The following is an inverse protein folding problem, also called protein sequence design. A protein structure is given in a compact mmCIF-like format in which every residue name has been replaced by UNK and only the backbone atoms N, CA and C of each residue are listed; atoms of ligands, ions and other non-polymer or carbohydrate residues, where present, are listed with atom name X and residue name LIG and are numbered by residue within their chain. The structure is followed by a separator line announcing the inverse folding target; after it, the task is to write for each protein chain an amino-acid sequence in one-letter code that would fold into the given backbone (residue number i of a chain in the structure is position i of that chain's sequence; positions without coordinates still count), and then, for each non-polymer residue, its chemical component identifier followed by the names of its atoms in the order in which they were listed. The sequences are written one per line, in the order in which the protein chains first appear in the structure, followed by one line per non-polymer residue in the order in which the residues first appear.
data_IF_518828003335
#
_entry.id   IF_518828003335
#
_cell.length_a   1.000
_cell.length_b   1.000
_cell.length_c   1.000
_cell.angle_alpha   90.00
_cell.angle_beta   90.00
_cell.angle_gamma   90.00
#
_symmetry.space_group_name_H-M   'P 1'
#
loop_
_entity.id
_entity.type
_entity.pdbx_description
1 polymer ?
#
# COMPACT_ATOMS: atom_id res chain seq x y z
N UNK A 1 -7.28 -60.03 26.73
CA UNK A 1 -7.57 -58.91 27.20
C UNK A 1 -6.94 -57.74 26.03
N UNK A 2 -7.23 -57.70 25.04
CA UNK A 2 -6.67 -56.99 23.84
C UNK A 2 -7.66 -56.50 22.99
N UNK A 3 -8.99 -56.91 22.94
CA UNK A 3 -10.23 -56.26 22.45
C UNK A 3 -10.70 -54.99 23.13
N UNK A 4 -10.94 -54.54 24.08
CA UNK A 4 -11.03 -53.78 24.53
C UNK A 4 -10.35 -52.44 24.72
N UNK A 5 -9.29 -52.55 24.40
CA UNK A 5 -8.15 -51.26 24.14
C UNK A 5 -8.34 -50.30 23.15
N UNK A 6 -8.50 -51.29 22.26
CA UNK A 6 -8.90 -50.80 20.22
C UNK A 6 -9.99 -49.76 20.67
N UNK A 7 -11.47 -50.11 21.00
CA UNK A 7 -12.58 -49.66 21.20
C UNK A 7 -12.83 -48.10 21.63
N UNK A 8 -11.83 -47.49 22.65
CA UNK A 8 -11.42 -46.56 23.41
C UNK A 8 -10.66 -45.46 22.62
N UNK A 9 -9.25 -45.98 22.12
CA UNK A 9 -8.88 -45.24 21.24
C UNK A 9 -10.23 -44.78 19.97
N UNK A 10 -10.37 -45.75 19.47
CA UNK A 10 -11.39 -45.10 18.40
C UNK A 10 -12.75 -44.23 18.59
N UNK A 11 -13.22 -44.34 19.72
CA UNK A 11 -13.92 -43.59 20.40
C UNK A 11 -13.30 -42.02 20.44
N UNK A 12 -12.09 -42.14 21.52
CA UNK A 12 -11.11 -41.04 21.32
C UNK A 12 -10.99 -39.93 20.05
N UNK A 13 -10.60 -40.89 19.04
CA UNK A 13 -10.30 -39.69 18.05
C UNK A 13 -11.45 -39.44 17.03
N UNK A 14 -12.65 -40.20 17.06
CA UNK A 14 -14.18 -39.74 16.41
C UNK A 14 -14.48 -38.64 16.91
N UNK A 15 -14.35 -38.40 18.62
CA UNK A 15 -14.55 -37.19 19.42
C UNK A 15 -13.87 -36.05 18.86
N UNK A 16 -12.62 -35.75 18.94
CA UNK A 16 -11.63 -35.18 18.41
C UNK A 16 -11.98 -34.57 16.52
N UNK A 17 -12.20 -35.35 16.10
CA UNK A 17 -12.60 -35.11 14.69
C UNK A 17 -13.88 -34.25 14.50
N UNK A 18 -14.94 -34.64 15.32
CA UNK A 18 -15.96 -33.46 15.45
C UNK A 18 -15.86 -32.25 16.10
N UNK A 19 -14.73 -32.08 16.84
CA UNK A 19 -14.65 -30.79 17.88
C UNK A 19 -13.63 -29.79 16.87
N UNK A 20 -13.11 -30.37 16.21
CA UNK A 20 -12.03 -29.67 15.03
C UNK A 20 -12.94 -29.32 13.83
N UNK A 21 -13.82 -29.81 13.48
CA UNK A 21 -15.09 -29.32 12.45
C UNK A 21 -15.78 -28.49 12.97
N UNK A 22 -16.21 -28.15 14.28
CA UNK A 22 -17.14 -27.27 14.79
C UNK A 22 -16.22 -25.88 15.45
N UNK A 23 -14.59 -26.35 15.34
CA UNK A 23 -14.16 -25.10 15.82
C UNK A 23 -14.01 -24.18 14.48
N UNK A 24 -13.63 -25.01 13.30
CA UNK A 24 -13.70 -24.06 12.05
C UNK A 24 -14.96 -23.64 11.89
N UNK A 25 -16.21 -24.17 12.18
CA UNK A 25 -17.52 -23.73 11.08
C UNK A 25 -17.58 -22.14 12.51
N UNK A 26 -17.43 -22.19 13.98
CA UNK A 26 -17.63 -21.36 14.59
C UNK A 26 -16.71 -20.12 13.95
N UNK A 27 -15.24 -20.32 13.92
CA UNK A 27 -14.47 -19.22 13.07
C UNK A 27 -15.20 -18.46 12.07
N UNK A 28 -15.88 -19.21 11.15
CA UNK A 28 -16.43 -18.20 9.88
C UNK A 28 -17.38 -17.94 10.06
N UNK A 29 -17.81 -18.82 11.13
CA UNK A 29 -19.67 -18.09 11.33
C UNK A 29 -19.31 -16.34 12.52
N UNK A 30 -18.30 -16.31 13.15
CA UNK A 30 -18.60 -14.98 13.98
C UNK A 30 -17.65 -14.33 13.22
N UNK A 31 -16.69 -14.49 11.68
CA UNK A 31 -16.50 -13.93 10.63
C UNK A 31 -17.44 -13.08 10.33
N UNK A 32 -18.46 -13.28 9.99
CA UNK A 32 -19.86 -13.05 9.08
C UNK A 32 -20.76 -12.59 9.92
N UNK A 33 -20.43 -12.04 11.55
CA UNK A 33 -21.82 -11.53 12.46
C UNK A 33 -21.57 -10.11 12.45
N UNK A 34 -20.22 -9.20 12.20
CA UNK A 34 -19.55 -8.55 12.32
C UNK A 34 -19.72 -7.17 11.10
N UNK A 35 -20.42 -7.72 10.13
CA UNK A 35 -19.57 -6.77 8.77
C UNK A 35 -21.06 -6.83 8.15
N UNK A 36 -22.32 -6.11 9.21
CA UNK A 36 -23.64 -5.94 8.74
C UNK A 36 -24.14 -5.35 9.83
N UNK A 37 -23.58 -4.49 10.17
CA UNK A 37 -24.05 -3.24 11.23
C UNK A 37 -24.44 -1.81 11.02
N UNK A 38 -23.84 -1.74 9.83
CA UNK A 38 -23.62 0.11 9.02
C UNK A 38 -24.35 -0.06 7.67
N UNK A 39 -25.68 -0.63 7.43
CA UNK A 39 -26.68 -0.32 6.42
C UNK A 39 -27.51 -0.24 6.81
N UNK A 40 -28.33 0.65 7.80
CA UNK A 40 -29.99 0.85 7.82
C UNK A 40 -29.81 2.53 8.46
N UNK A 41 -29.88 3.55 7.37
CA UNK A 41 -30.32 4.33 7.48
C UNK A 41 -30.57 5.64 5.96
N UNK A 42 -31.36 5.49 5.91
CA UNK A 42 -31.44 6.82 4.44
C UNK A 42 -32.53 6.02 3.81
N UNK A 43 -33.64 5.86 3.87
CA UNK A 43 -34.71 6.27 2.39
C UNK A 43 -35.60 6.82 3.45
N UNK A 44 -35.66 8.30 3.07
CA UNK A 44 -36.81 9.02 2.78
C UNK A 44 -36.33 10.47 2.50
N UNK A 45 -37.26 10.71 1.08
CA UNK A 45 -36.97 11.72 0.48
C UNK A 45 -36.43 12.21 -0.75
N UNK A 46 -37.28 11.67 -1.26
CA UNK A 46 -37.36 11.90 -3.14
C UNK A 46 -38.69 13.40 -3.43
N UNK A 47 -37.91 14.25 -2.92
CA UNK A 47 -38.46 15.56 -3.69
C UNK A 47 -38.36 15.66 -5.18
N UNK A 48 -39.53 15.37 -6.08
CA UNK A 48 -39.88 15.91 -7.07
C UNK A 48 -39.13 17.29 -7.48
N UNK A 49 -38.10 17.66 -9.05
CA UNK A 49 -38.38 18.35 -9.62
C UNK A 49 -38.75 17.72 -10.97
N UNK A 50 -39.88 18.67 -11.68
CA UNK A 50 -40.32 18.85 -12.81
C UNK A 50 -39.23 19.36 -13.81
N UNK A 51 -38.77 18.84 -14.64
CA UNK A 51 -38.67 19.21 -16.05
C UNK A 51 -38.37 18.48 -16.97
N UNK A 52 -39.09 19.88 -18.37
CA UNK A 52 -39.78 19.60 -19.18
C UNK A 52 -39.11 19.05 -20.64
N UNK A 53 -39.43 17.91 -21.22
CA UNK A 53 -38.77 16.83 -22.55
C UNK A 53 -38.97 18.18 -23.13
N UNK A 54 -38.28 18.71 -24.23
CA UNK A 54 -38.22 19.12 -25.21
C UNK A 54 -36.95 18.37 -26.46
N UNK A 55 -37.35 17.60 -27.17
CA UNK A 55 -36.43 16.57 -28.12
C UNK A 55 -35.85 17.54 -29.41
N UNK A 56 -34.52 17.55 -29.58
CA UNK A 56 -34.63 17.12 -31.03
C UNK A 56 -33.02 17.58 -31.27
N UNK A 57 -32.52 17.12 -31.61
CA UNK A 57 -31.40 16.99 -32.91
C UNK A 57 -29.84 17.44 -32.92
N UNK A 58 -29.13 15.68 -33.61
CA UNK A 58 -27.94 16.16 -35.06
C UNK A 58 -26.51 16.68 -34.10
N UNK A 59 -25.84 15.37 -34.07
CA UNK A 59 -24.77 14.60 -34.58
C UNK A 59 -23.54 15.15 -35.39
N UNK A 60 -22.61 14.24 -35.65
CA UNK A 60 -21.53 14.26 -35.62
C UNK A 60 -20.25 14.69 -35.26
N UNK A 61 -19.24 13.65 -34.87
CA UNK A 61 -18.08 13.62 -35.28
C UNK A 61 -17.01 14.04 -34.62
N UNK A 62 -15.45 14.36 -34.23
CA UNK A 62 -14.69 13.31 -34.66
C UNK A 62 -13.86 12.53 -33.34
N UNK A 63 -13.30 11.25 -33.68
CA UNK A 63 -12.42 11.16 -33.07
C UNK A 63 -10.97 11.29 -33.47
N UNK A 64 -10.07 11.77 -32.84
CA UNK A 64 -9.17 11.72 -32.90
C UNK A 64 -7.93 10.82 -32.20
N UNK A 65 -7.33 10.02 -32.54
CA UNK A 65 -6.12 9.32 -31.77
C UNK A 65 -5.15 10.20 -31.70
N UNK A 66 -4.57 10.37 -30.57
CA UNK A 66 -2.87 11.31 -30.21
C UNK A 66 -2.35 9.87 -30.12
N UNK A 67 -1.60 9.18 -30.65
CA UNK A 67 -0.61 8.56 -30.84
C UNK A 67 0.62 9.75 -31.04
N UNK A 68 1.36 10.10 -29.33
CA UNK A 68 2.78 10.80 -29.41
C UNK A 68 3.76 10.07 -29.16
N UNK A 69 4.64 9.84 -29.83
CA UNK A 69 5.97 8.89 -29.61
C UNK A 69 6.72 9.32 -28.73
N UNK A 70 7.87 8.29 -28.85
CA UNK A 70 9.44 8.25 -28.26
C UNK A 70 10.02 9.92 -27.41
N UNK A 71 10.03 9.02 -26.26
CA UNK A 71 11.52 9.45 -25.79
C UNK A 71 11.99 8.14 -24.74
N UNK A 72 12.60 8.22 -25.60
CA UNK A 72 14.22 6.96 -25.54
C UNK A 72 14.98 7.95 -24.86
N UNK A 73 15.12 7.68 -23.72
CA UNK A 73 16.79 7.92 -22.97
C UNK A 73 17.53 6.47 -22.68
N UNK A 74 18.32 6.15 -23.57
CA UNK A 74 18.84 4.97 -23.30
C UNK A 74 20.56 5.53 -23.06
N UNK A 75 20.89 4.41 -22.59
CA UNK A 75 22.23 4.37 -22.13
C UNK A 75 23.32 5.67 -21.11
N UNK A 76 23.88 5.27 -19.96
CA UNK A 76 24.89 4.03 -19.68
C UNK A 76 25.68 4.10 -20.36
N UNK A 77 27.03 5.01 -19.63
CA UNK A 77 28.38 5.19 -19.82
C UNK A 77 28.86 4.66 -18.67
N UNK A 78 29.50 3.30 -18.93
CA UNK A 78 30.86 2.69 -17.67
C UNK A 78 32.17 3.56 -18.42
N UNK A 79 32.69 4.82 -17.95
CA UNK A 79 34.16 4.44 -18.47
C UNK A 79 34.89 4.30 -17.19
N UNK A 80 35.68 2.72 -17.39
CA UNK A 80 37.04 2.62 -16.51
C UNK A 80 37.91 2.95 -17.36
N UNK A 81 38.95 4.40 -16.52
CA UNK A 81 40.59 4.33 -16.82
C UNK A 81 40.89 4.48 -15.72
N UNK A 82 42.04 3.71 -14.98
CA UNK A 82 42.80 3.91 -14.08
C UNK A 82 43.66 4.76 -14.10
N UNK A 83 44.64 4.85 -13.22
CA UNK A 83 45.81 5.10 -13.01
C UNK A 83 46.16 5.54 -11.70
N UNK A 84 47.50 4.23 -11.49
CA UNK A 84 48.25 4.11 -10.37
C UNK A 84 48.71 5.01 -10.21
N UNK A 85 49.18 4.72 -8.39
CA UNK A 85 50.62 5.15 -7.80
C UNK A 85 50.59 4.32 -6.56
N UNK A 86 51.67 3.55 -6.21
CA UNK A 86 52.14 2.59 -5.01
C UNK A 86 52.44 3.69 -3.76
N UNK A 87 52.28 2.93 -2.57
CA UNK A 87 53.39 2.92 -1.82
C UNK A 87 52.76 2.28 -0.33
N UNK A 88 53.72 0.77 -0.70
CA UNK A 88 54.25 0.24 0.31
C UNK A 88 54.26 0.46 1.87
N UNK A 89 54.17 -0.22 2.82
CA UNK A 89 54.97 -0.73 3.80
C UNK A 89 54.64 -1.10 5.49
N UNK A 90 54.60 -2.57 5.42
CA UNK A 90 55.15 -3.14 7.32
C UNK A 90 54.25 -2.83 8.25
N UNK A 91 54.45 -3.82 8.85
CA UNK A 91 54.81 -4.96 9.19
C UNK A 91 55.00 -5.29 10.80
N UNK A 92 54.56 -6.46 12.11
CA UNK A 92 54.98 -6.85 13.27
C UNK A 92 53.88 -6.48 14.20
N UNK A 93 53.80 -7.14 15.25
CA UNK A 93 54.39 -8.26 16.26
C UNK A 93 53.08 -8.75 16.81
N UNK A 94 53.14 -10.05 17.06
CA UNK A 94 52.46 -10.63 17.96
C UNK A 94 52.66 -10.76 19.66
N UNK A 95 52.46 -11.03 20.42
CA UNK A 95 52.33 -11.67 21.96
C UNK A 95 51.10 -12.30 22.27
N UNK A 96 51.44 -13.53 23.13
CA UNK A 96 50.23 -14.25 24.00
C UNK A 96 51.00 -13.94 25.57
N UNK A 97 49.35 -14.19 26.26
CA UNK A 97 49.06 -14.32 27.31
C UNK A 97 48.22 -15.12 27.58
N UNK A 98 47.59 -16.58 27.96
CA UNK A 98 47.18 -17.24 29.11
C UNK A 98 46.97 -16.57 30.29
N UNK A 99 45.46 -16.78 30.70
CA UNK A 99 45.24 -17.43 32.06
C UNK A 99 43.95 -17.86 32.10
N UNK A 100 43.69 -19.17 32.93
CA UNK A 100 42.83 -20.15 33.09
C UNK A 100 41.69 -19.12 33.78
N UNK A 101 40.46 -19.62 33.79
CA UNK A 101 39.78 -19.64 34.77
C UNK A 101 38.41 -20.09 34.39
N UNK A 102 38.06 -21.77 34.87
CA UNK A 102 36.93 -22.67 34.51
C UNK A 102 35.38 -21.94 35.43
N UNK A 103 34.37 -21.52 34.76
CA UNK A 103 33.88 -21.17 35.58
C UNK A 103 32.30 -22.01 34.89
N UNK A 104 31.79 -22.98 35.56
CA UNK A 104 30.48 -23.94 35.31
C UNK A 104 29.37 -23.14 35.39
N UNK A 105 29.01 -22.17 34.55
CA UNK A 105 27.63 -21.94 34.62
C UNK A 105 26.58 -22.33 33.72
N UNK A 106 25.72 -23.16 34.12
CA UNK A 106 25.00 -24.22 33.95
C UNK A 106 23.74 -22.69 33.61
N UNK A 107 23.85 -22.57 31.96
CA UNK A 107 22.70 -21.64 31.40
C UNK A 107 21.98 -22.96 31.21
N UNK A 108 20.80 -22.36 31.94
CA UNK A 108 19.21 -23.37 31.27
C UNK A 108 19.21 -22.33 30.43
N UNK A 109 19.73 -22.63 28.94
CA UNK A 109 19.03 -22.32 27.63
C UNK A 109 17.53 -22.98 27.58
N UNK A 110 16.65 -22.22 27.81
CA UNK A 110 15.28 -21.91 26.96
C UNK A 110 15.99 -21.81 25.34
N UNK A 111 15.35 -22.87 25.08
CA UNK A 111 15.45 -22.51 23.14
C UNK A 111 14.56 -20.96 22.94
N UNK A 112 15.60 -19.80 23.02
CA UNK A 112 14.54 -18.53 22.54
C UNK A 112 15.35 -18.72 20.80
N UNK A 113 13.86 -19.41 20.50
CA UNK A 113 13.53 -19.15 19.04
C UNK A 113 14.15 -18.20 18.38
N UNK A 114 15.37 -17.95 17.45
CA UNK A 114 16.35 -17.11 16.93
C UNK A 114 15.41 -16.36 16.69
N UNK A 115 15.77 -14.89 16.95
CA UNK A 115 14.78 -13.49 16.82
C UNK A 115 14.50 -13.68 15.12
N UNK A 116 13.95 -13.57 14.65
CA UNK A 116 13.57 -13.63 13.08
C UNK A 116 14.52 -11.79 12.04
N UNK A 117 15.25 -12.49 11.42
CA UNK A 117 16.12 -11.57 11.14
C UNK A 117 15.52 -10.80 10.19
N UNK A 118 15.68 -9.53 9.98
CA UNK A 118 15.04 -8.97 8.41
C UNK A 118 16.02 -9.37 7.28
N UNK A 119 15.21 -9.33 5.88
CA UNK A 119 15.84 -9.78 5.11
C UNK A 119 16.85 -8.12 4.56
N UNK A 120 17.47 -8.57 3.35
CA UNK A 120 18.79 -7.99 3.06
C UNK A 120 18.02 -6.70 2.23
N UNK A 121 18.27 -5.60 2.50
CA UNK A 121 17.69 -4.27 1.46
C UNK A 121 17.96 -4.82 0.10
N UNK A 122 17.03 -4.35 -0.93
CA UNK A 122 17.12 -4.55 -2.03
C UNK A 122 15.75 -6.47 -2.32
N UNK A 123 16.10 -6.86 -1.60
CA UNK A 123 15.12 -8.29 -1.41
C UNK A 123 13.53 -7.95 -2.26
N UNK A 124 13.48 -8.79 -3.09
CA UNK A 124 11.89 -8.63 -2.99
C UNK A 124 11.28 -9.73 -2.40
N UNK A 125 9.66 -9.41 -1.92
CA UNK A 125 9.01 -10.31 -0.85
C UNK A 125 7.69 -10.01 -1.14
N UNK A 126 7.14 -11.53 -1.43
CA UNK A 126 6.00 -11.20 -1.61
C UNK A 126 4.93 -11.67 -0.75
N UNK A 127 3.50 -10.86 -0.23
CA UNK A 127 2.78 -11.34 0.81
C UNK A 127 1.32 -10.51 -0.11
N UNK A 128 0.40 -11.74 -0.07
CA UNK A 128 -0.85 -11.88 -0.78
C UNK A 128 -0.32 -11.74 -2.19
N UNK A 129 -1.20 -10.47 -2.81
CA UNK A 129 -1.23 -10.17 -4.34
C UNK A 129 -0.17 -9.45 -4.60
N UNK A 130 0.71 -8.91 -3.72
CA UNK A 130 1.59 -7.54 -3.62
C UNK A 130 2.84 -8.18 -3.27
N UNK A 131 3.76 -7.55 -4.51
CA UNK A 131 5.36 -7.64 -4.39
C UNK A 131 5.56 -6.19 -3.68
N UNK A 132 6.91 -6.10 -2.91
CA UNK A 132 7.49 -5.55 -2.13
C UNK A 132 8.85 -5.58 -2.14
N UNK A 133 9.65 -4.26 -2.08
CA UNK A 133 11.05 -4.57 -2.13
C UNK A 133 11.43 -3.50 -0.65
N UNK A 134 12.57 -4.72 0.07
CA UNK A 134 13.09 -4.15 1.60
C UNK A 134 13.82 -3.07 1.38
N UNK A 135 13.65 -2.00 2.07
CA UNK A 135 14.22 -0.77 1.87
C UNK A 135 15.25 -0.22 3.31
N UNK A 136 14.67 -0.98 4.29
CA UNK A 136 15.54 -1.00 5.57
C UNK A 136 15.83 -2.24 6.29
N UNK A 137 15.92 -2.48 7.53
CA UNK A 137 15.67 -3.32 8.32
C UNK A 137 13.97 -3.60 8.84
N UNK A 138 13.49 -2.27 8.55
CA UNK A 138 11.82 -2.45 9.08
C UNK A 138 11.16 -1.67 7.81
N UNK A 139 11.50 -1.74 6.66
CA UNK A 139 10.40 -0.97 5.85
C UNK A 139 10.32 -1.76 4.63
N UNK A 140 9.26 -1.43 3.92
CA UNK A 140 9.45 -2.13 2.20
C UNK A 140 8.80 -0.87 1.68
N UNK A 141 9.21 -1.03 0.33
CA UNK A 141 8.18 -0.16 -0.51
C UNK A 141 7.59 -1.02 -1.47
N UNK A 142 6.13 -0.82 -2.24
CA UNK A 142 5.28 -1.75 -2.51
C UNK A 142 5.34 -1.32 -3.98
N UNK A 143 5.77 -2.22 -4.68
CA UNK A 143 6.44 -2.37 -6.15
C UNK A 143 4.98 -2.67 -7.15
N UNK A 144 4.22 -3.16 -6.78
CA UNK A 144 3.23 -3.82 -7.60
C UNK A 144 2.61 -4.82 -7.54
N UNK A 145 1.52 -5.18 -8.18
CA UNK A 145 0.77 -6.95 -7.99
C UNK A 145 1.90 -7.75 -8.26
N UNK A 146 1.98 -9.13 -7.63
CA UNK A 146 2.99 -10.20 -8.25
C UNK A 146 2.38 -10.69 -9.54
N UNK A 147 3.59 -11.19 -10.28
CA UNK A 147 3.27 -12.10 -11.01
C UNK A 147 2.43 -11.18 -12.27
N UNK A 148 1.05 -11.92 -12.45
CA UNK A 148 -0.24 -11.75 -13.64
C UNK A 148 -1.31 -11.33 -12.29
N UNK A 149 -1.17 -11.22 -10.93
CA UNK A 149 -2.21 -10.46 -10.09
C UNK A 149 -2.79 -9.49 -10.10
N UNK A 150 -4.10 -8.91 -10.22
CA UNK A 150 -4.99 -8.31 -10.18
C UNK A 150 -5.79 -7.47 -8.88
N UNK A 151 -6.31 -7.10 -8.83
CA UNK A 151 -7.69 -6.08 -8.47
C UNK A 151 -8.45 -4.90 -8.45
N UNK A 152 -9.37 -4.65 -8.16
CA UNK A 152 -10.54 -4.15 -8.51
C UNK A 152 -9.91 -2.72 -7.31
N UNK A 153 -9.46 -3.35 -6.02
CA UNK A 153 -9.67 -1.91 -5.50
C UNK A 153 -8.27 -2.40 -4.03
N UNK A 154 -7.19 -1.85 -4.52
CA UNK A 154 -5.93 -1.54 -4.36
C UNK A 154 -6.12 -0.91 -2.70
N UNK A 155 -5.61 -1.80 -1.55
CA UNK A 155 -5.83 -1.60 -0.17
C UNK A 155 -3.92 -1.50 0.28
N UNK A 156 -3.14 -0.57 0.00
CA UNK A 156 -2.31 -0.23 0.86
C UNK A 156 -1.98 -0.32 1.92
N UNK A 157 -1.48 -1.60 2.44
CA UNK A 157 -1.01 -1.17 4.68
C UNK A 157 -0.26 -0.76 5.10
N UNK A 158 -0.35 -0.86 6.35
CA UNK A 158 0.64 0.05 7.16
C UNK A 158 1.76 -0.94 6.85
N UNK A 159 1.87 -2.02 7.19
CA UNK A 159 2.50 -3.15 7.79
C UNK A 159 2.38 -4.35 7.11
N UNK A 160 2.97 -5.04 6.61
CA UNK A 160 3.11 -6.69 6.54
C UNK A 160 3.94 -7.13 7.06
N UNK A 161 3.91 -8.83 7.36
CA UNK A 161 4.91 -9.75 7.94
C UNK A 161 4.86 -10.45 7.24
N UNK A 162 6.29 -10.86 6.84
CA UNK A 162 7.26 -11.65 5.96
C UNK A 162 8.48 -12.69 6.98
N UNK A 163 8.15 -13.98 7.03
CA UNK A 163 8.76 -14.47 7.55
C UNK A 163 9.44 -14.23 8.92
N UNK A 164 8.30 -13.76 9.89
CA UNK A 164 8.03 -13.13 11.10
C UNK A 164 8.69 -11.95 11.35
N UNK A 165 8.82 -11.14 10.36
CA UNK A 165 9.79 -10.04 10.91
C UNK A 165 8.35 -9.00 10.06
N UNK A 166 8.34 -7.64 10.48
CA UNK A 166 7.41 -6.68 10.28
C UNK A 166 7.81 -5.64 9.66
N UNK A 167 7.64 -5.03 8.69
CA UNK A 167 7.80 -3.91 8.17
C UNK A 167 6.81 -2.98 7.66
N UNK A 168 7.04 -1.77 7.85
CA UNK A 168 6.32 -0.44 7.69
C UNK A 168 6.42 -0.40 5.87
N UNK A 169 4.89 -0.36 5.31
CA UNK A 169 5.19 0.49 3.92
C UNK A 169 5.42 1.67 4.27
N UNK A 170 6.29 2.01 3.38
CA UNK A 170 6.37 3.43 3.65
C UNK A 170 6.47 4.04 2.11
N UNK A 171 6.43 3.31 0.85
CA UNK A 171 6.32 4.70 -0.58
C UNK A 171 5.80 3.11 -1.23
N UNK A 172 5.23 3.50 -2.42
CA UNK A 172 4.49 2.93 -3.40
C UNK A 172 5.62 3.29 -4.72
N UNK A 173 6.13 2.27 -4.88
CA UNK A 173 7.38 2.84 -6.09
C UNK A 173 6.96 2.98 -6.95
N UNK A 174 7.99 3.50 -7.61
CA UNK A 174 8.46 4.41 -9.46
C UNK A 174 7.20 3.36 -10.11
N UNK A 175 6.29 3.22 -11.11
CA UNK A 175 5.66 2.46 -11.96
C UNK A 175 4.81 1.23 -11.25
N UNK A 176 4.61 1.60 -9.89
CA UNK A 176 4.43 -0.21 -9.31
C UNK A 176 2.69 -0.14 -9.81
N UNK A 177 1.52 0.22 -10.63
CA UNK A 177 0.40 -0.19 -10.70
C UNK A 177 0.34 0.76 -12.17
N UNK A 178 1.69 0.89 -12.88
CA UNK A 178 1.17 1.28 -14.37
C UNK A 178 0.59 1.54 -15.66
N UNK A 179 -0.10 1.48 -15.58
CA UNK A 179 -1.16 0.89 -16.65
C UNK A 179 -2.41 0.24 -16.37
N UNK A 180 -2.40 -0.48 -15.01
CA UNK A 180 -2.69 -1.48 -14.27
C UNK A 180 -4.57 -0.87 -14.27
N UNK A 181 -5.14 -1.86 -15.43
CA UNK A 181 -6.53 -1.21 -16.33
C UNK A 181 -7.45 -2.05 -14.96
N UNK A 182 -7.04 -2.75 -14.00
CA UNK A 182 -8.09 -3.64 -13.23
C UNK A 182 -8.51 -2.88 -12.40
N UNK A 183 -7.64 -1.42 -11.84
CA UNK A 183 -7.92 -0.60 -10.45
C UNK A 183 -8.97 0.05 -10.77
N UNK A 184 -9.66 -0.25 -9.88
CA UNK A 184 -11.14 0.96 -9.60
C UNK A 184 -11.16 2.01 -8.65
N UNK A 185 -10.23 1.35 -7.47
CA UNK A 185 -10.00 2.05 -6.12
C UNK A 185 -8.87 1.91 -5.23
N UNK A 186 -8.32 3.02 -5.23
CA UNK A 186 -7.02 2.85 -4.24
C UNK A 186 -7.14 3.42 -2.73
N UNK A 187 -6.47 2.68 -1.78
CA UNK A 187 -6.44 3.33 -0.30
C UNK A 187 -4.92 3.09 0.23
N UNK A 188 -4.66 4.55 0.16
CA UNK A 188 -3.56 4.63 0.51
C UNK A 188 -3.53 4.82 2.32
N UNK A 189 -3.13 4.26 3.39
CA UNK A 189 -2.33 4.23 4.34
C UNK A 189 -1.81 4.99 5.29
N UNK A 190 -1.68 5.31 6.53
CA UNK A 190 -1.01 6.76 7.00
C UNK A 190 0.62 6.33 7.05
N UNK A 191 1.47 5.43 6.79
CA UNK A 191 2.54 5.48 6.77
C UNK A 191 3.51 5.43 5.46
N UNK A 192 2.58 5.22 4.06
CA UNK A 192 3.03 5.66 3.11
C UNK A 192 3.02 7.10 3.26
N UNK A 193 4.59 7.79 2.68
CA UNK A 193 5.25 8.86 2.51
C UNK A 193 5.04 9.68 1.38
N UNK A 194 5.89 8.68 0.11
CA UNK A 194 5.69 8.71 -0.84
C UNK A 194 5.50 7.88 -1.86
N UNK A 195 4.56 9.11 -2.68
CA UNK A 195 3.74 8.19 -3.80
C UNK A 195 4.69 8.20 -5.51
N UNK A 196 5.64 6.94 -5.97
CA UNK A 196 6.20 7.01 -6.71
C UNK A 196 5.93 7.85 -8.14
N UNK A 197 7.16 7.80 -8.89
CA UNK A 197 6.88 8.71 -10.44
C UNK A 197 6.19 7.51 -11.26
N UNK A 198 4.95 7.81 -11.72
CA UNK A 198 3.97 7.07 -12.97
C UNK A 198 3.56 6.21 -12.19
N UNK A 199 3.18 6.02 -10.81
CA UNK A 199 3.01 5.24 -9.57
C UNK A 199 1.47 4.44 -10.10
N UNK A 200 0.70 5.13 -10.63
CA UNK A 200 -0.88 4.48 -10.96
C UNK A 200 -0.90 5.53 -12.15
N UNK A 201 0.04 5.43 -13.55
CA UNK A 201 0.25 6.11 -14.37
C UNK A 201 -0.75 5.51 -15.45
N UNK A 202 -1.70 6.00 -16.41
CA UNK A 202 -2.72 4.91 -17.10
C UNK A 202 -3.16 4.35 -16.76
N UNK A 203 -3.92 4.24 -15.43
CA UNK A 203 -4.79 3.38 -14.58
C UNK A 203 -6.33 4.15 -15.11
N UNK A 204 -6.84 3.32 -16.48
CA UNK A 204 -7.64 3.55 -16.86
C UNK A 204 -9.13 3.90 -15.88
N UNK A 205 -9.35 2.38 -15.53
CA UNK A 205 -10.60 3.00 -14.68
C UNK A 205 -10.37 2.86 -13.49
N UNK A 206 -9.59 3.80 -13.38
CA UNK A 206 -9.37 4.29 -11.48
C UNK A 206 -10.04 5.43 -11.25
N UNK A 207 -11.25 5.29 -10.21
CA UNK A 207 -12.21 6.24 -9.96
C UNK A 207 -11.94 7.15 -9.03
N UNK A 208 -11.10 6.52 -7.81
CA UNK A 208 -11.41 7.04 -6.44
C UNK A 208 -10.22 6.89 -5.95
N UNK A 209 -9.79 7.66 -5.33
CA UNK A 209 -8.18 7.62 -4.43
C UNK A 209 -7.81 8.29 -3.08
N UNK A 210 -8.46 7.19 -1.81
CA UNK A 210 -7.98 7.95 -0.93
C UNK A 210 -6.83 7.84 -0.12
N UNK A 211 -6.03 8.76 0.02
CA UNK A 211 -4.92 9.50 0.82
C UNK A 211 -4.87 9.68 2.41
N UNK A 212 -4.58 8.88 3.09
CA UNK A 212 -4.78 8.92 4.81
C UNK A 212 -3.19 10.33 4.96
N UNK A 213 -3.32 10.20 6.14
CA UNK A 213 -2.85 11.31 7.09
C UNK A 213 -0.80 11.36 6.63
N UNK A 214 -0.31 10.51 6.14
CA UNK A 214 1.00 10.06 6.05
C UNK A 214 2.23 10.90 4.98
N UNK A 215 0.77 10.66 3.37
CA UNK A 215 1.52 11.15 2.27
C UNK A 215 2.52 12.23 2.44
N UNK A 216 3.32 12.67 1.90
CA UNK A 216 4.02 13.33 1.77
C UNK A 216 4.80 14.29 0.61
N UNK A 217 4.85 13.18 -0.20
CA UNK A 217 5.20 13.89 -1.54
C UNK A 217 4.28 13.10 -2.78
N UNK A 218 3.67 13.66 -3.80
CA UNK A 218 3.13 12.67 -5.01
C UNK A 218 4.05 12.82 -6.17
N UNK A 219 4.92 12.01 -6.53
CA UNK A 219 5.33 12.32 -7.61
C UNK A 219 5.38 12.42 -9.16
N UNK A 220 6.05 12.86 -9.86
CA UNK A 220 5.66 13.44 -11.15
C UNK A 220 5.08 12.24 -11.81
N UNK A 221 3.68 13.11 -12.69
CA UNK A 221 2.92 12.00 -13.28
C UNK A 221 2.58 10.88 -12.58
N UNK A 222 1.95 10.90 -11.18
CA UNK A 222 1.33 9.69 -10.38
C UNK A 222 0.68 9.15 -10.83
N UNK A 223 -0.62 9.96 -11.12
CA UNK A 223 -1.90 9.99 -11.80
C UNK A 223 -2.21 10.47 -12.77
N UNK A 224 -1.17 10.75 -13.77
CA UNK A 224 -1.33 10.92 -14.94
C UNK A 224 -2.22 10.11 -15.88
N UNK A 225 -3.05 10.62 -16.45
CA UNK A 225 -3.89 9.91 -17.39
C UNK A 225 -5.00 8.63 -16.97
N UNK A 226 -5.28 8.89 -15.76
CA UNK A 226 -6.21 8.26 -15.05
C UNK A 226 -7.79 9.10 -15.48
N UNK A 227 -8.30 8.36 -16.45
CA UNK A 227 -9.09 9.24 -17.13
C UNK A 227 -10.82 8.99 -16.30
N UNK A 228 -10.87 7.97 -15.56
CA UNK A 228 -12.00 7.72 -15.11
C UNK A 228 -11.62 8.79 -13.35
N UNK A 229 -10.96 9.21 -13.22
CA UNK A 229 -10.50 9.69 -11.63
C UNK A 229 -11.44 10.61 -11.55
N UNK A 230 -12.71 10.44 -10.73
CA UNK A 230 -13.54 11.19 -10.75
C UNK A 230 -13.15 12.00 -8.93
N UNK A 231 -12.69 11.40 -7.81
CA UNK A 231 -13.10 11.61 -6.52
C UNK A 231 -11.29 11.36 -6.15
N UNK A 232 -10.52 12.41 -5.34
CA UNK A 232 -9.44 12.26 -4.89
C UNK A 232 -9.49 12.78 -3.30
N UNK A 233 -9.59 11.95 -2.13
CA UNK A 233 -9.78 12.71 -0.65
C UNK A 233 -8.32 12.70 -0.32
N UNK A 234 -7.59 13.53 -0.40
CA UNK A 234 -6.67 13.95 1.03
C UNK A 234 -6.63 14.22 2.30
N UNK A 235 -6.41 13.48 3.20
CA UNK A 235 -6.83 13.86 4.13
C UNK A 235 -5.18 13.30 5.15
N UNK A 236 -4.14 14.15 4.32
CA UNK A 236 -2.75 14.28 4.61
C UNK A 236 -2.90 15.83 4.64
N UNK A 237 -2.61 16.11 6.40
CA UNK A 237 -1.71 17.46 6.90
C UNK A 237 -0.33 18.18 6.30
N UNK A 238 0.18 16.92 5.97
CA UNK A 238 1.39 17.07 5.99
C UNK A 238 2.31 16.97 4.32
N UNK A 239 1.27 16.75 3.65
CA UNK A 239 1.72 16.62 2.04
C UNK A 239 2.41 18.29 1.59
N UNK A 240 3.66 18.16 1.69
CA UNK A 240 4.48 19.38 1.20
C UNK A 240 4.46 19.42 -0.19
N UNK A 241 4.39 17.95 -1.05
CA UNK A 241 4.60 18.80 -2.48
C UNK A 241 3.71 17.76 -2.96
N UNK A 242 3.44 18.03 -4.14
CA UNK A 242 2.81 17.46 -5.82
C UNK A 242 3.56 17.65 -6.89
N UNK A 243 4.27 16.82 -7.61
CA UNK A 243 5.25 17.27 -8.64
C UNK A 243 4.44 17.53 -9.86
N UNK A 244 5.41 18.21 -10.91
CA UNK A 244 4.80 18.37 -11.88
C UNK A 244 3.70 17.03 -13.05
N UNK A 245 2.36 17.14 -13.56
CA UNK A 245 1.56 16.73 -14.36
C UNK A 245 1.16 15.57 -13.33
N UNK A 246 1.31 15.33 -12.40
CA UNK A 246 0.79 14.18 -11.23
C UNK A 246 -0.70 13.68 -11.50
N UNK A 247 -1.69 14.85 -11.82
CA UNK A 247 -2.97 14.90 -12.53
C UNK A 247 -3.35 15.95 -13.74
N UNK A 248 -2.17 15.55 -14.69
CA UNK A 248 -2.62 15.44 -15.88
C UNK A 248 -3.25 14.84 -17.16
N UNK A 249 -4.03 15.21 -17.54
CA UNK A 249 -4.76 14.58 -18.49
C UNK A 249 -5.94 13.09 -17.52
N UNK A 250 -6.29 14.18 -16.25
CA UNK A 250 -7.05 12.97 -15.86
C UNK A 250 -8.71 13.86 -15.64
N UNK A 251 -9.69 13.07 -15.70
CA UNK A 251 -11.08 13.37 -15.47
C UNK A 251 -11.67 15.00 -15.80
N UNK A 252 -12.01 16.00 -16.57
CA UNK A 252 -11.89 17.23 -16.29
C UNK A 252 -13.00 17.63 -15.27
N UNK A 253 -13.52 16.58 -14.86
CA UNK A 253 -14.36 16.80 -13.72
C UNK A 253 -14.31 16.13 -11.88
N UNK A 254 -12.79 15.96 -12.10
CA UNK A 254 -11.96 15.21 -10.48
C UNK A 254 -12.19 16.62 -9.79
N UNK A 255 -12.65 15.84 -8.19
CA UNK A 255 -12.74 16.85 -7.13
C UNK A 255 -11.74 16.12 -6.60
N UNK A 256 -10.86 17.06 -6.00
CA UNK A 256 -10.05 16.76 -5.00
C UNK A 256 -10.62 17.51 -3.56
N UNK A 257 -10.77 16.66 -2.69
CA UNK A 257 -11.00 16.77 -1.11
C UNK A 257 -10.00 17.00 -0.42
N UNK A 258 -9.51 18.44 0.27
CA UNK A 258 -8.32 18.37 1.08
C UNK A 258 -8.39 18.66 2.48
N UNK A 259 -7.97 18.20 3.92
CA UNK A 259 -7.88 18.38 5.47
C UNK A 259 -7.50 19.97 5.27
N UNK A 260 -6.51 20.78 4.94
CA UNK A 260 -6.46 21.67 5.56
C UNK A 260 -5.90 23.08 4.08
N UNK A 261 -6.47 24.30 4.62
CA UNK A 261 -6.37 25.66 3.55
C UNK A 261 -4.71 25.55 3.05
N UNK A 262 -3.51 25.28 3.56
CA UNK A 262 -2.14 25.27 3.10
C UNK A 262 -2.05 24.40 1.99
N UNK A 263 -2.54 23.20 2.25
CA UNK A 263 -2.62 22.31 1.18
C UNK A 263 -3.57 22.12 -0.26
N UNK A 264 -4.70 22.91 0.31
CA UNK A 264 -5.62 23.53 -0.83
C UNK A 264 -4.77 24.66 -1.65
N UNK A 265 -4.09 25.73 -0.79
CA UNK A 265 -3.90 26.63 -1.47
C UNK A 265 -2.31 25.91 -2.56
N UNK A 266 -1.61 25.13 -1.91
CA UNK A 266 -0.39 24.54 -2.79
C UNK A 266 -0.91 23.67 -4.43
N UNK A 267 -2.03 23.05 -4.01
CA UNK A 267 -2.65 22.08 -5.21
C UNK A 267 -3.09 23.06 -6.15
N UNK A 268 -3.46 24.03 -5.74
CA UNK A 268 -3.98 24.99 -6.88
C UNK A 268 -3.33 25.59 -7.38
N UNK A 269 -1.32 25.70 -7.24
CA UNK A 269 -0.40 25.92 -7.81
C UNK A 269 0.22 24.83 -8.96
N UNK A 270 -0.35 23.33 -8.07
CA UNK A 270 0.68 22.29 -8.75
C UNK A 270 0.07 21.26 -9.54
N UNK A 271 -1.10 21.87 -9.74
CA UNK A 271 -2.53 20.94 -10.38
C UNK A 271 -3.05 21.72 -11.83
N UNK A 272 -3.70 20.93 -12.52
CA UNK A 272 -4.18 21.43 -13.92
C UNK A 272 -5.31 22.66 -13.13
N UNK A 273 -5.69 23.64 -14.10
CA UNK A 273 -6.76 24.53 -13.45
C UNK A 273 -8.08 24.30 -13.53
N UNK A 274 -8.77 22.72 -14.16
CA UNK A 274 -9.80 22.38 -14.40
C UNK A 274 -10.29 21.64 -13.47
N UNK A 275 -9.55 21.08 -12.39
CA UNK A 275 -9.84 20.38 -11.36
C UNK A 275 -10.21 21.22 -10.16
N UNK A 276 -11.49 20.81 -9.62
CA UNK A 276 -11.82 21.36 -8.65
C UNK A 276 -10.98 21.22 -7.35
N UNK A 277 -10.37 21.77 -6.57
CA UNK A 277 -9.99 21.46 -5.04
C UNK A 277 -11.06 21.90 -3.97
N UNK A 278 -11.57 21.24 -3.44
CA UNK A 278 -12.58 21.55 -1.75
C UNK A 278 -11.89 21.52 -0.98
N UNK A 279 -11.85 22.09 0.03
CA UNK A 279 -11.52 22.01 1.49
C UNK A 279 -12.78 20.84 2.00
N UNK A 280 -12.13 19.56 2.28
CA UNK A 280 -12.82 18.63 3.01
C UNK A 280 -13.67 19.79 4.46
N UNK A 281 -14.64 19.77 4.69
CA UNK A 281 -15.34 19.91 6.17
C UNK A 281 -15.16 18.12 6.59
N UNK A 282 -14.72 18.17 7.66
CA UNK A 282 -14.04 17.16 8.54
C UNK A 282 -15.31 16.40 8.49
N UNK A 283 -15.21 14.58 8.16
CA UNK A 283 -15.40 13.85 8.41
C UNK A 283 -15.34 13.82 9.93
N UNK A 284 -15.96 13.38 10.60
CA UNK A 284 -16.52 13.69 12.13
C UNK A 284 -14.82 13.28 13.15
N UNK A 285 -14.47 13.95 13.03
CA UNK A 285 -13.34 13.05 14.13
C UNK A 285 -13.82 11.94 15.72
N UNK A 286 -13.60 10.42 14.83
CA UNK A 286 -13.81 9.99 16.63
C UNK A 286 -12.81 9.96 17.45
N UNK A 287 -13.88 11.05 18.46
CA UNK A 287 -13.15 11.63 19.51
C UNK A 287 -12.90 9.77 20.49
N UNK A 288 -11.54 9.14 19.93
CA UNK A 288 -11.51 8.46 21.33
C UNK A 288 -11.32 9.17 22.66
N UNK A 289 -12.44 9.19 23.62
CA UNK A 289 -12.20 9.86 25.30
C UNK A 289 -13.62 9.98 25.57
N UNK A 290 -14.13 9.09 26.45
CA UNK A 290 -14.40 9.58 28.09
C UNK A 290 -14.80 8.28 28.40
N UNK A 291 -13.98 7.76 29.19
CA UNK A 291 -14.35 7.28 30.53
C UNK A 291 -15.76 7.24 31.06
N UNK A 292 -16.43 6.54 31.51
CA UNK A 292 -17.57 6.07 32.17
C UNK A 292 -16.97 4.84 33.11
N UNK A 293 -17.17 5.43 34.21
CA UNK A 293 -16.82 4.73 35.63
C UNK A 293 -17.41 2.97 35.89
#
# INVERSE_FOLDING_TARGET
MTKFKKLTIVKRMFAMALAATMAFSLSSVQLFAKENADVQVMQDGISVYSVDETQGGGQTGSNQSETDSSNQDETGSADNSGTTTETTSETTTASTEDSTATTITTENTTPTTPAAEPKPVGTVITEGIYEYKVTSSNTVELMGFAGDDEATYVKVKNRITYDGVTYDVTSIAMRAFMKESSIEKVLIRKNVTDIGKRAFFQCKNLETVRIKTGAKVIRKCAFKGCKALRVVNIHSAVLEDVKANAFKNVNSNLVINVSTKAIRKMLKASVPSYITINRAFNAPSTNSGSTAQ
#
